data_IF_165437184375
#
_entry.id   IF_165437184375
#
_cell.length_a   1.000
_cell.length_b   1.000
_cell.length_c   1.000
_cell.angle_alpha   90.00
_cell.angle_beta   90.00
_cell.angle_gamma   90.00
#
_symmetry.space_group_name_H-M   'P 1'
#
loop_
_entity.id
_entity.type
_entity.pdbx_description
1 polymer ?
#
# COMPACT_ATOMS: atom_id res chain seq x y z
N UNK A 1 -7.23 -3.59 8.58
CA UNK A 1 -5.92 -2.53 8.88
C UNK A 1 -5.27 -2.93 10.22
N UNK A 2 -6.07 -3.42 11.15
CA UNK A 2 -5.49 -4.03 12.70
C UNK A 2 -4.94 -5.37 12.52
N UNK A 3 -5.41 -5.76 11.41
CA UNK A 3 -4.26 -6.65 11.63
C UNK A 3 -3.16 -7.03 11.27
N UNK A 4 -2.95 -5.70 10.06
CA UNK A 4 -1.60 -5.63 9.78
C UNK A 4 -0.50 -5.20 10.42
N UNK A 5 -1.26 -4.07 11.40
CA UNK A 5 -0.40 -3.62 12.87
C UNK A 5 0.26 -4.63 13.83
N UNK A 6 -0.31 -5.39 14.00
CA UNK A 6 -0.05 -6.17 14.90
C UNK A 6 1.35 -6.94 13.91
N UNK A 7 1.07 -6.80 12.81
CA UNK A 7 2.55 -8.31 12.73
C UNK A 7 3.54 -7.05 11.74
N UNK A 8 2.81 -6.00 11.63
CA UNK A 8 4.05 -5.18 10.51
C UNK A 8 5.74 -4.98 11.53
N UNK A 9 6.05 -5.14 10.99
CA UNK A 9 7.92 -4.60 11.00
C UNK A 9 7.79 -3.18 10.78
N UNK A 10 7.71 -3.28 9.38
CA UNK A 10 7.63 -1.70 9.02
C UNK A 10 6.18 -1.34 8.51
N UNK A 11 5.83 0.45 8.94
CA UNK A 11 4.76 0.57 7.75
C UNK A 11 5.17 1.62 6.75
N UNK A 12 4.94 1.80 6.05
CA UNK A 12 4.85 2.58 4.76
C UNK A 12 3.67 3.07 4.29
N UNK A 13 3.65 4.29 5.07
CA UNK A 13 2.66 5.49 5.09
C UNK A 13 2.68 6.27 3.80
N UNK A 14 2.98 6.25 2.87
CA UNK A 14 3.57 6.73 1.29
C UNK A 14 2.34 6.11 0.65
N UNK A 15 2.53 4.60 0.50
CA UNK A 15 1.38 3.39 -0.10
C UNK A 15 -0.02 4.12 0.40
N UNK A 16 -0.43 4.36 1.33
CA UNK A 16 -1.55 4.56 1.95
C UNK A 16 -1.80 5.94 2.14
N UNK A 17 -1.25 7.02 1.60
CA UNK A 17 -1.07 8.08 1.19
C UNK A 17 -1.63 8.22 -0.38
N UNK A 18 -0.80 7.50 -1.42
CA UNK A 18 -0.70 8.16 -2.68
C UNK A 18 -2.19 7.24 -3.16
N UNK A 19 -2.33 5.96 -2.82
CA UNK A 19 -3.94 5.14 -2.85
C UNK A 19 -4.90 5.93 -2.53
N UNK A 20 -4.90 7.10 -1.25
CA UNK A 20 -6.26 7.50 -0.28
C UNK A 20 -6.20 8.59 -1.54
N UNK A 21 -5.27 9.41 -1.79
CA UNK A 21 -5.34 10.93 -2.53
C UNK A 21 -5.89 10.52 -3.65
N UNK A 22 -5.51 9.51 -4.84
CA UNK A 22 -5.68 9.35 -6.40
C UNK A 22 -6.89 8.50 -6.24
N UNK A 23 -7.53 8.16 -5.14
CA UNK A 23 -8.91 7.55 -4.85
C UNK A 23 -9.79 8.27 -4.55
N UNK A 24 -9.57 9.62 -3.75
CA UNK A 24 -9.92 10.46 -3.42
C UNK A 24 -10.68 11.78 -5.09
N UNK A 25 -9.77 11.43 -6.03
CA UNK A 25 -9.92 12.08 -6.85
C UNK A 25 -10.94 11.38 -7.80
N UNK A 26 -11.40 10.21 -7.49
CA UNK A 26 -12.22 9.27 -8.57
C UNK A 26 -13.84 9.27 -7.70
N UNK A 27 -13.44 9.10 -6.60
CA UNK A 27 -14.84 8.66 -5.31
C UNK A 27 -14.68 9.82 -4.10
N UNK A 28 -15.54 10.94 -3.38
CA UNK A 28 -15.71 11.58 -2.60
C UNK A 28 -15.19 10.61 -1.30
N UNK A 29 -16.37 9.56 -1.62
CA UNK A 29 -16.10 7.94 -0.07
C UNK A 29 -14.67 7.82 -0.01
N UNK A 30 -14.10 7.97 -0.98
CA UNK A 30 -12.38 7.33 -0.27
C UNK A 30 -11.70 7.64 0.41
N UNK A 31 -11.91 9.11 1.46
CA UNK A 31 -11.44 9.35 2.69
C UNK A 31 -11.92 8.18 3.57
N UNK A 32 -12.89 7.43 3.80
CA UNK A 32 -12.97 6.19 4.55
C UNK A 32 -12.09 5.05 4.24
N UNK A 33 -11.47 5.28 3.05
CA UNK A 33 -10.21 3.70 3.02
C UNK A 33 -9.44 3.66 3.95
N UNK A 34 -9.16 2.73 4.63
CA UNK A 34 -7.88 2.51 5.78
C UNK A 34 -6.89 1.78 4.57
N UNK A 35 -7.09 1.90 3.53
CA UNK A 35 -5.78 1.41 3.06
C UNK A 35 -4.11 1.63 3.84
N UNK A 36 -3.13 1.02 3.59
CA UNK A 36 -2.29 0.56 4.09
C UNK A 36 -1.26 -0.27 3.45
N UNK A 37 0.05 -0.14 3.50
CA UNK A 37 1.20 -0.74 2.91
C UNK A 37 2.26 -1.39 4.14
N UNK A 38 2.66 -2.26 4.04
CA UNK A 38 3.58 -2.20 5.29
C UNK A 38 4.45 -3.98 5.27
N UNK A 39 5.61 -3.76 5.34
CA UNK A 39 6.40 -4.78 5.42
C UNK A 39 6.30 -5.93 6.44
N UNK A 40 6.06 -6.60 6.41
CA UNK A 40 5.68 -7.86 7.03
C UNK A 40 7.03 -8.89 6.85
N UNK A 41 7.99 -9.23 7.46
CA UNK A 41 9.62 -9.47 7.13
C UNK A 41 10.00 -9.28 6.13
N UNK A 42 9.88 -9.81 5.29
CA UNK A 42 10.38 -9.82 3.72
C UNK A 42 9.52 -9.85 2.70
N UNK A 43 8.33 -9.59 3.11
CA UNK A 43 6.93 -9.49 2.46
C UNK A 43 6.48 -8.38 2.24
N UNK A 44 6.21 -7.43 1.09
CA UNK A 44 5.26 -5.88 1.08
C UNK A 44 3.70 -6.96 1.17
N UNK A 45 3.42 -5.90 1.94
CA UNK A 45 1.46 -6.61 2.37
C UNK A 45 0.80 -5.10 2.11
N UNK A 46 0.16 -5.32 1.26
CA UNK A 46 -1.42 -3.47 1.05
C UNK A 46 -2.28 -3.98 1.23
N UNK A 47 -2.90 -3.11 1.53
CA UNK A 47 -4.52 -3.72 2.34
C UNK A 47 -5.29 -3.01 1.58
N UNK A 48 -5.82 -3.64 0.08
CA UNK A 48 -6.90 -2.59 -0.80
C UNK A 48 -8.26 -2.84 -0.33
N UNK A 49 -8.86 -1.77 -1.07
CA UNK A 49 -9.96 -1.67 -0.53
C UNK A 49 -11.13 -3.21 -0.72
N UNK A 50 -12.31 -3.45 -0.66
CA UNK A 50 -12.87 -4.67 -0.80
C UNK A 50 -13.65 -5.02 -2.20
N UNK A 51 -13.86 -3.85 -2.72
CA UNK A 51 -14.06 -4.01 -4.19
C UNK A 51 -12.98 -4.16 -5.36
N UNK A 52 -13.56 -5.14 -5.82
CA UNK A 52 -12.35 -5.44 -7.36
C UNK A 52 -11.98 -4.32 -8.52
N UNK A 53 -12.96 -3.89 -8.18
CA UNK A 53 -12.74 -2.26 -9.63
C UNK A 53 -11.91 -1.35 -8.86
N UNK A 54 -12.13 -1.10 -7.16
CA UNK A 54 -11.44 0.15 -6.60
C UNK A 54 -9.73 -0.78 -6.30
N UNK A 55 -10.30 -2.41 -5.88
CA UNK A 55 -8.74 -2.88 -5.78
C UNK A 55 -7.76 -2.57 -6.89
N UNK A 56 -8.24 -2.92 -8.54
CA UNK A 56 -7.22 -3.19 -9.33
C UNK A 56 -6.37 -1.02 -9.48
N UNK A 57 -7.91 -0.11 -9.50
CA UNK A 57 -7.17 1.21 -9.68
C UNK A 57 -6.31 1.51 -8.93
N UNK A 58 -6.67 1.42 -6.85
CA UNK A 58 -5.81 1.78 -6.33
C UNK A 58 -4.40 0.85 -6.41
N UNK A 59 -3.68 -0.55 -6.78
CA UNK A 59 -3.23 -1.29 -7.21
C UNK A 59 -2.58 -0.61 -8.40
N UNK A 60 -2.67 -0.16 -9.08
CA UNK A 60 -2.54 0.48 -10.38
C UNK A 60 -2.26 1.90 -9.94
N UNK A 61 -2.11 2.75 -9.21
CA UNK A 61 -2.08 3.59 -8.55
C UNK A 61 -0.41 4.09 -7.77
N UNK A 62 0.32 2.35 -7.40
CA UNK A 62 1.36 2.07 -6.91
C UNK A 62 1.60 0.93 -7.32
N UNK A 63 1.51 0.40 -8.28
CA UNK A 63 2.31 -0.63 -9.21
C UNK A 63 3.88 -0.08 -9.62
N UNK A 64 3.95 1.21 -9.96
CA UNK A 64 5.49 1.57 -9.86
C UNK A 64 5.92 1.37 -9.27
N UNK A 65 5.68 1.31 -7.72
CA UNK A 65 6.35 1.95 -6.08
C UNK A 65 6.84 0.22 -6.01
N UNK A 66 5.85 -0.60 -6.38
CA UNK A 66 6.30 -1.99 -5.76
C UNK A 66 7.65 -3.08 -5.67
N UNK A 67 8.20 -3.11 -7.10
CA UNK A 67 9.19 -3.76 -7.32
C UNK A 67 10.44 -3.41 -6.22
N UNK A 68 10.27 -1.62 -6.29
CA UNK A 68 11.50 -1.21 -5.00
C UNK A 68 11.25 -1.38 -3.25
N UNK A 69 9.36 -1.24 -3.66
CA UNK A 69 9.07 -1.68 -1.62
C UNK A 69 9.43 -2.93 -1.59
N UNK A 70 9.57 -3.91 -2.13
CA UNK A 70 9.70 -5.79 -2.62
C UNK A 70 11.61 -5.47 -2.50
N UNK A 71 12.35 -5.17 -2.69
CA UNK A 71 13.61 -4.94 -2.74
C UNK A 71 13.98 -4.22 -1.63
N UNK A 72 13.01 -3.19 -1.09
CA UNK A 72 14.37 -2.88 0.28
C UNK A 72 13.03 -4.03 1.40
N UNK A 73 12.78 -4.70 1.42
CA UNK A 73 12.23 -5.36 2.22
C UNK A 73 12.65 -6.44 2.11
N UNK A 74 13.59 -6.89 0.98
CA UNK A 74 14.31 -8.13 1.30
C UNK A 74 15.76 -8.08 1.69
N UNK A 75 15.68 -6.65 2.09
CA UNK A 75 17.67 -5.92 2.46
C UNK A 75 18.57 -5.96 0.96
N UNK A 76 17.41 -5.71 0.08
CA UNK A 76 18.67 -6.16 -0.99
C UNK A 76 19.02 -4.37 -0.86
N UNK A 77 20.21 -4.05 -1.08
CA UNK A 77 20.52 -2.58 -1.56
C UNK A 77 20.43 -2.02 -2.96
N UNK A 78 19.07 -0.96 -2.59
CA UNK A 78 18.51 -0.70 -3.97
C UNK A 78 18.69 1.12 -3.39
N UNK A 79 19.16 1.79 -4.65
CA UNK A 79 19.61 3.21 -5.02
C UNK A 79 18.01 3.84 -4.77
N UNK A 80 17.40 4.73 -2.96
CA UNK A 80 17.01 5.78 -3.45
C UNK A 80 17.46 6.89 -4.21
#
# INVERSE_FOLDING_TARGET
PEAIRAIMRVEIPGFGEAMRRESMAITPNAILSRSLAAIVERALVIALPGKPSGALECLGFVVGAIPHAVALAQRVPTSC
#
